data_IF_599575970286
#
_entry.id   IF_599575970286
#
_cell.length_a   1.000
_cell.length_b   1.000
_cell.length_c   1.000
_cell.angle_alpha   90.00
_cell.angle_beta   90.00
_cell.angle_gamma   90.00
#
_symmetry.space_group_name_H-M   'P 1'
#
loop_
_entity.id
_entity.type
_entity.pdbx_description
1 polymer ?
#
# COMPACT_ATOMS: atom_id res chain seq x y z
N UNK A 1 58.02 -2.18 -24.93
CA UNK A 1 57.94 -2.12 -23.53
C UNK A 1 56.53 -1.56 -23.47
N UNK A 2 55.37 -2.75 -23.13
CA UNK A 2 53.70 -2.60 -22.74
C UNK A 2 54.51 -2.78 -21.36
N UNK A 3 54.22 -1.99 -20.35
CA UNK A 3 53.51 -1.83 -19.05
C UNK A 3 51.96 -2.10 -19.13
N UNK A 4 51.61 -3.79 -18.66
CA UNK A 4 50.24 -3.59 -18.61
C UNK A 4 50.14 -2.87 -17.29
N UNK A 5 49.28 -1.55 -17.06
CA UNK A 5 48.80 -1.12 -15.86
C UNK A 5 48.01 -1.94 -15.00
N UNK A 6 48.16 -2.86 -14.15
CA UNK A 6 47.81 -3.57 -13.26
C UNK A 6 46.54 -3.47 -12.35
N UNK A 7 45.94 -1.96 -12.69
CA UNK A 7 45.23 -1.45 -11.94
C UNK A 7 43.94 -0.98 -12.67
N UNK A 8 43.02 -2.03 -13.90
CA UNK A 8 41.94 -2.06 -14.26
C UNK A 8 40.92 -2.01 -13.03
N UNK A 9 40.92 -3.04 -11.92
CA UNK A 9 40.21 -3.24 -10.58
C UNK A 9 40.19 -2.10 -9.71
N UNK A 10 41.07 -1.25 -9.59
CA UNK A 10 41.36 -0.29 -8.47
C UNK A 10 39.84 0.51 -8.54
N UNK A 11 39.18 0.50 -7.93
CA UNK A 11 37.99 1.58 -7.66
C UNK A 11 38.22 3.19 -7.39
N UNK A 12 39.34 3.24 -6.94
CA UNK A 12 39.96 4.49 -6.99
C UNK A 12 40.77 5.00 -8.13
N UNK A 13 40.47 5.83 -9.17
CA UNK A 13 41.14 5.86 -10.27
C UNK A 13 41.41 7.41 -10.47
N UNK A 14 42.98 7.64 -11.25
CA UNK A 14 42.72 9.19 -11.85
C UNK A 14 42.12 8.87 -13.43
N UNK A 15 41.06 9.39 -13.78
CA UNK A 15 40.94 9.43 -15.29
C UNK A 15 41.34 11.10 -16.36
N UNK A 16 41.33 10.75 -17.44
CA UNK A 16 41.07 11.48 -18.45
C UNK A 16 41.55 12.88 -18.00
N UNK A 17 42.31 14.23 -18.17
CA UNK A 17 42.26 15.53 -17.11
C UNK A 17 42.81 15.29 -15.87
N UNK A 18 42.92 14.87 -15.28
CA UNK A 18 43.29 14.40 -13.85
C UNK A 18 42.65 14.59 -12.99
N UNK A 19 40.87 13.87 -13.62
CA UNK A 19 40.02 14.10 -12.62
C UNK A 19 40.17 12.43 -11.92
N UNK A 20 39.70 12.69 -10.79
CA UNK A 20 39.30 11.43 -9.42
C UNK A 20 37.78 10.55 -9.54
N UNK A 21 38.28 9.62 -10.19
CA UNK A 21 36.83 8.84 -9.94
C UNK A 21 37.01 7.70 -8.84
N UNK A 22 36.12 7.57 -8.37
CA UNK A 22 35.64 6.44 -7.18
C UNK A 22 34.06 5.39 -7.50
N UNK A 23 34.59 4.46 -8.25
CA UNK A 23 33.24 3.08 -8.43
C UNK A 23 33.47 2.57 -6.99
N UNK A 24 31.55 2.22 -6.92
CA UNK A 24 31.17 1.63 -5.48
C UNK A 24 31.69 2.44 -4.19
N UNK A 25 31.36 3.98 -3.84
CA UNK A 25 31.58 4.51 -2.77
C UNK A 25 30.85 3.63 -1.92
N UNK A 26 32.38 3.94 -0.58
CA UNK A 26 31.57 3.38 0.47
C UNK A 26 31.81 4.22 1.69
N UNK A 27 31.39 4.16 2.77
CA UNK A 27 31.40 5.28 4.08
C UNK A 27 32.71 5.28 4.34
N UNK A 28 33.55 4.51 4.13
CA UNK A 28 35.22 4.50 4.36
C UNK A 28 36.01 5.89 3.30
N UNK A 29 35.40 5.96 2.23
CA UNK A 29 35.74 7.02 0.99
C UNK A 29 35.74 8.63 1.79
N UNK A 30 34.54 8.57 2.32
CA UNK A 30 34.16 9.76 3.05
C UNK A 30 35.39 10.42 3.71
N UNK A 31 35.94 12.30 3.45
CA UNK A 31 37.02 12.51 3.76
C UNK A 31 37.41 13.61 2.97
N UNK A 32 38.50 14.37 3.16
CA UNK A 32 39.35 15.78 2.10
C UNK A 32 40.14 15.57 1.37
N UNK A 33 39.46 15.75 0.13
CA UNK A 33 40.07 15.85 -0.95
C UNK A 33 41.20 16.93 -1.66
N UNK A 34 42.34 16.73 -1.96
CA UNK A 34 42.88 18.12 -2.21
C UNK A 34 43.80 17.66 -3.47
N UNK A 35 43.67 18.68 -4.26
CA UNK A 35 44.52 18.06 -6.10
C UNK A 35 45.57 18.58 -6.09
N UNK A 36 46.37 18.18 -6.42
CA UNK A 36 48.02 18.70 -6.15
C UNK A 36 48.40 19.06 -7.52
N UNK A 37 49.06 19.75 -7.95
CA UNK A 37 49.46 19.94 -9.85
C UNK A 37 51.15 20.17 -9.00
N UNK A 38 52.02 19.83 -9.86
CA UNK A 38 53.31 19.73 -10.46
C UNK A 38 54.15 19.75 -11.42
N UNK A 39 55.14 20.37 -11.63
CA UNK A 39 55.79 20.62 -12.64
C UNK A 39 57.02 20.76 -12.22
N UNK A 40 58.61 21.16 -13.36
CA UNK A 40 59.47 21.24 -12.92
C UNK A 40 60.32 22.37 -12.39
N UNK A 41 59.07 23.41 -11.81
CA UNK A 41 59.67 24.70 -11.42
C UNK A 41 58.78 24.94 -10.29
N UNK A 42 57.58 23.80 -9.44
CA UNK A 42 57.10 23.86 -8.59
C UNK A 42 55.77 23.10 -7.85
N UNK A 43 55.14 23.27 -7.17
CA UNK A 43 53.80 22.70 -6.46
C UNK A 43 53.02 23.35 -5.96
N UNK A 44 51.64 23.25 -6.62
CA UNK A 44 50.69 24.05 -6.32
C UNK A 44 49.65 23.34 -5.77
N UNK A 45 48.74 23.27 -4.61
CA UNK A 45 47.88 22.75 -3.89
C UNK A 45 46.23 23.50 -4.30
N UNK A 46 45.67 23.03 -4.27
CA UNK A 46 43.89 23.45 -4.76
C UNK A 46 43.42 23.68 -3.25
N UNK A 47 42.13 24.04 -3.13
CA UNK A 47 41.44 24.19 -1.50
C UNK A 47 40.78 22.86 -1.23
N UNK A 48 40.86 22.40 -0.21
CA UNK A 48 40.17 20.85 -0.05
C UNK A 48 38.57 20.94 -0.49
N UNK A 49 38.27 20.01 -0.93
CA UNK A 49 36.95 19.54 -0.89
C UNK A 49 36.36 18.31 0.36
N UNK A 50 35.14 18.30 0.93
CA UNK A 50 34.80 17.31 1.40
C UNK A 50 33.94 16.30 0.85
N UNK A 51 34.35 14.86 0.55
CA UNK A 51 32.97 13.84 0.20
C UNK A 51 32.40 13.28 1.81
N UNK A 52 31.40 13.70 1.77
CA UNK A 52 30.55 12.43 2.76
C UNK A 52 29.46 11.86 2.16
N UNK A 53 29.89 10.47 2.49
CA UNK A 53 29.05 9.34 1.59
C UNK A 53 27.82 9.22 3.31
N UNK A 54 26.61 8.99 2.55
CA UNK A 54 25.02 8.75 3.38
C UNK A 54 24.41 7.56 2.06
N UNK A 55 23.77 7.25 3.29
CA UNK A 55 23.03 5.84 3.56
C UNK A 55 21.84 6.00 2.65
N UNK A 56 21.25 5.91 1.59
CA UNK A 56 19.67 6.00 0.62
C UNK A 56 18.75 5.18 1.61
N UNK A 57 17.54 5.94 1.65
CA UNK A 57 16.85 5.27 2.05
C UNK A 57 16.49 3.56 1.76
N UNK A 58 16.38 2.85 2.92
CA UNK A 58 15.95 1.31 2.71
C UNK A 58 14.63 1.13 3.97
N UNK A 59 13.86 -0.06 3.80
CA UNK A 59 12.87 -0.82 4.29
C UNK A 59 13.50 -1.83 5.18
N UNK A 60 13.43 -1.06 6.94
CA UNK A 60 13.59 -1.68 8.27
C UNK A 60 11.86 -2.70 8.00
N UNK A 61 11.00 -2.53 7.82
CA UNK A 61 9.50 -2.78 8.12
C UNK A 61 8.55 -2.48 6.71
N UNK A 62 7.79 -3.06 6.17
CA UNK A 62 7.57 -2.83 5.09
C UNK A 62 5.66 -2.90 5.88
N UNK A 63 4.71 -1.91 5.50
CA UNK A 63 3.95 -2.25 5.49
C UNK A 63 2.59 -3.21 5.14
N UNK A 64 1.75 -4.10 6.11
CA UNK A 64 1.11 -5.30 6.02
C UNK A 64 -0.48 -5.34 5.24
N UNK A 65 -0.87 -5.60 4.13
CA UNK A 65 -2.15 -5.75 4.52
C UNK A 65 -3.36 -5.75 5.39
N UNK A 66 -3.83 -5.04 6.00
CA UNK A 66 -5.13 -5.40 6.61
C UNK A 66 -6.40 -4.91 6.02
N UNK A 67 -7.39 -6.04 7.08
CA UNK A 67 -8.50 -6.10 6.84
C UNK A 67 -9.28 -6.03 7.92
N UNK A 68 -10.20 -4.63 8.12
CA UNK A 68 -11.32 -4.36 8.99
C UNK A 68 -12.96 -4.24 9.27
N UNK A 69 -13.10 -4.57 10.14
CA UNK A 69 -14.80 -3.67 10.18
C UNK A 69 -14.80 -2.07 9.69
N UNK A 70 -15.58 -1.63 9.18
CA UNK A 70 -16.49 -0.59 9.05
C UNK A 70 -16.81 -0.28 10.38
N UNK A 71 -16.25 1.30 10.80
CA UNK A 71 -16.24 2.33 11.62
C UNK A 71 -15.30 1.95 12.68
N UNK A 72 -14.20 1.17 12.41
CA UNK A 72 -12.99 0.51 13.27
C UNK A 72 -11.73 1.51 12.67
N UNK A 73 -10.93 1.48 13.48
CA UNK A 73 -9.64 2.03 13.50
C UNK A 73 -8.51 0.94 12.65
N UNK A 74 -7.71 1.82 11.45
CA UNK A 74 -6.46 0.93 11.08
C UNK A 74 -5.29 1.86 11.50
N UNK A 75 -4.14 0.94 11.53
CA UNK A 75 -2.83 1.34 11.50
C UNK A 75 -1.99 0.52 10.36
N UNK A 76 -1.14 1.38 9.86
CA UNK A 76 -0.60 1.01 8.34
C UNK A 76 1.01 1.54 9.04
N UNK A 77 2.15 0.40 9.72
CA UNK A 77 3.56 1.10 10.11
C UNK A 77 4.19 0.81 8.77
N UNK A 78 5.22 1.74 8.89
CA UNK A 78 6.05 1.53 7.73
C UNK A 78 7.77 2.16 8.45
N UNK A 79 8.77 1.23 8.90
CA UNK A 79 9.89 2.05 9.72
C UNK A 79 10.66 1.95 7.96
N UNK A 80 11.36 2.58 8.22
CA UNK A 80 12.59 3.23 7.53
C UNK A 80 13.89 3.31 8.05
N UNK A 81 15.10 3.05 7.79
CA UNK A 81 16.22 3.48 7.60
C UNK A 81 16.97 4.59 6.68
N UNK A 82 17.96 4.85 7.16
CA UNK A 82 18.97 5.99 5.75
C UNK A 82 19.69 7.03 6.50
N UNK A 83 20.57 7.78 6.31
CA UNK A 83 21.53 8.84 6.76
C UNK A 83 21.60 9.45 5.10
N UNK A 84 21.43 11.23 5.34
CA UNK A 84 20.45 11.25 6.33
C UNK A 84 18.89 10.80 6.81
N UNK A 85 18.67 10.80 7.59
CA UNK A 85 17.06 10.15 8.60
C UNK A 85 16.14 10.56 7.40
N UNK A 86 15.35 10.00 6.66
CA UNK A 86 14.50 9.47 5.58
C UNK A 86 12.97 10.51 6.22
N UNK A 87 12.49 11.09 5.40
CA UNK A 87 10.90 11.61 5.54
C UNK A 87 10.12 10.88 4.96
N UNK A 88 8.96 10.15 5.59
CA UNK A 88 8.19 9.23 5.45
C UNK A 88 7.09 10.39 5.11
N UNK A 89 6.16 9.56 4.06
CA UNK A 89 4.92 10.38 3.31
C UNK A 89 4.21 9.09 2.89
N UNK A 90 3.09 9.35 3.43
CA UNK A 90 1.70 7.93 2.87
C UNK A 90 0.67 9.26 2.02
N UNK A 91 0.66 8.35 1.28
CA UNK A 91 -0.28 8.27 0.19
C UNK A 91 -1.39 7.17 -0.01
N UNK A 92 -2.65 7.03 -0.51
CA UNK A 92 -3.45 6.32 -1.55
C UNK A 92 -3.08 6.17 -3.00
N UNK A 93 -3.33 5.16 -3.34
CA UNK A 93 -2.61 4.49 -5.11
C UNK A 93 -3.80 5.37 -5.44
N UNK A 94 -4.78 5.95 -5.68
CA UNK A 94 -5.92 6.45 -6.31
C UNK A 94 -5.80 7.81 -5.96
N UNK A 95 -5.19 8.61 -5.11
CA UNK A 95 -5.07 10.02 -4.68
C UNK A 95 -6.22 10.65 -3.20
N UNK A 96 -7.42 9.62 -3.47
CA UNK A 96 -7.88 10.22 -2.74
C UNK A 96 -8.20 9.13 -0.84
N UNK A 97 -7.37 9.81 -0.78
CA UNK A 97 -7.05 10.15 1.06
C UNK A 97 -7.88 10.80 1.40
N UNK A 98 -8.38 9.79 2.71
CA UNK A 98 -9.47 10.31 3.94
C UNK A 98 -8.61 11.43 4.51
N UNK A 99 -8.41 12.32 4.01
CA UNK A 99 -7.56 13.78 5.40
C UNK A 99 -7.98 14.12 6.71
N UNK A 100 -9.40 13.97 6.53
CA UNK A 100 -10.76 14.18 7.87
C UNK A 100 -10.44 13.53 8.69
N UNK A 101 -9.96 11.77 8.61
CA UNK A 101 -10.04 10.41 9.16
C UNK A 101 -8.40 10.16 9.51
N UNK A 102 -7.52 10.45 8.44
CA UNK A 102 -6.21 9.99 8.76
C UNK A 102 -5.00 10.51 8.92
N UNK A 103 -4.19 10.38 10.01
CA UNK A 103 -3.44 10.94 11.02
C UNK A 103 -1.85 10.37 10.90
N UNK A 104 -0.74 10.89 10.92
CA UNK A 104 0.50 10.39 10.84
C UNK A 104 0.79 10.12 12.59
N UNK A 105 1.37 8.83 13.07
CA UNK A 105 1.79 8.87 14.52
C UNK A 105 3.39 9.64 14.58
N UNK A 106 3.14 9.65 16.17
CA UNK A 106 4.67 10.19 16.39
C UNK A 106 6.25 8.56 15.23
N UNK A 107 5.51 7.64 15.66
CA UNK A 107 6.47 6.34 14.91
C UNK A 107 6.57 6.59 13.34
N UNK A 108 5.77 7.28 13.01
CA UNK A 108 5.62 7.56 11.32
C UNK A 108 4.55 6.73 11.13
N UNK A 109 3.79 5.80 11.86
CA UNK A 109 2.79 5.02 11.44
C UNK A 109 1.34 5.95 10.26
N UNK A 110 0.79 5.73 9.78
CA UNK A 110 -0.43 6.36 9.34
C UNK A 110 -1.28 5.38 10.08
N UNK A 111 -2.89 6.20 10.42
CA UNK A 111 -3.79 5.91 11.27
C UNK A 111 -5.17 6.50 10.58
N UNK A 112 -6.24 5.48 9.89
CA UNK A 112 -7.21 6.21 9.82
C UNK A 112 -8.35 5.34 10.95
N UNK A 113 -9.10 6.13 11.29
CA UNK A 113 -9.96 6.28 12.04
C UNK A 113 -11.41 5.79 11.14
N UNK A 114 -12.50 5.70 11.86
CA UNK A 114 -13.84 5.07 11.19
C UNK A 114 -13.82 4.74 10.13
N UNK A 115 -13.17 3.50 9.90
CA UNK A 115 -12.81 3.01 8.02
C UNK A 115 -14.76 3.00 7.61
N UNK A 116 -14.69 3.50 6.09
CA UNK A 116 -15.47 3.28 5.07
C UNK A 116 -15.09 2.83 4.02
N UNK A 117 -16.60 2.22 3.61
CA UNK A 117 -15.86 1.07 2.08
C UNK A 117 -14.60 1.62 1.37
N UNK A 118 -15.29 3.24 1.04
CA UNK A 118 -14.59 4.13 0.15
C UNK A 118 -12.73 4.00 0.69
N UNK A 119 -12.79 4.01 1.88
CA UNK A 119 -11.37 4.01 2.38
C UNK A 119 -10.68 2.43 1.44
N UNK A 120 -11.13 2.18 1.46
CA UNK A 120 -10.45 0.47 0.54
C UNK A 120 -9.60 0.44 -0.52
N UNK A 121 -8.44 0.13 -0.45
CA UNK A 121 -7.38 0.13 -1.74
C UNK A 121 -5.57 0.31 -0.82
N UNK A 122 -5.17 0.53 -1.68
CA UNK A 122 -3.72 0.55 -1.68
C UNK A 122 -2.99 1.95 -1.20
N UNK A 123 -2.36 1.94 -0.08
CA UNK A 123 -1.58 2.79 1.09
C UNK A 123 -0.13 2.79 0.26
N UNK A 124 0.38 3.82 0.04
CA UNK A 124 1.96 3.66 -0.36
C UNK A 124 2.56 4.56 0.93
N UNK A 125 3.92 3.78 1.78
CA UNK A 125 4.69 4.39 2.53
C UNK A 125 5.87 4.89 1.01
N UNK A 126 5.94 6.18 1.41
CA UNK A 126 7.52 6.65 0.44
C UNK A 126 8.03 7.34 1.43
N UNK A 127 9.34 7.33 1.17
CA UNK A 127 10.77 7.76 2.07
C UNK A 127 11.71 8.15 1.39
N UNK A 128 12.46 9.51 1.70
CA UNK A 128 12.82 9.86 0.85
C UNK A 128 13.96 11.05 1.35
N UNK A 129 15.87 10.96 1.28
CA UNK A 129 16.61 11.80 1.74
C UNK A 129 17.86 12.34 0.42
N UNK A 130 18.30 13.33 1.11
CA UNK A 130 19.09 13.88 -0.23
C UNK A 130 20.13 12.81 -1.05
N UNK A 131 19.76 11.92 -0.67
CA UNK A 131 20.58 10.96 -1.43
C UNK A 131 19.70 9.88 -2.14
N UNK A 132 18.74 9.71 -1.73
CA UNK A 132 17.23 8.59 -2.98
C UNK A 132 16.31 8.50 -2.28
N UNK A 133 15.95 7.71 -2.52
CA UNK A 133 13.84 7.27 -2.53
C UNK A 133 13.96 5.69 -1.98
N UNK A 134 12.97 5.58 -1.28
CA UNK A 134 12.19 3.83 -1.06
C UNK A 134 10.56 3.85 -0.65
N UNK A 135 9.93 2.60 -1.85
CA UNK A 135 8.54 2.71 -1.72
C UNK A 135 7.93 1.31 -1.30
N UNK A 136 7.15 1.29 0.21
CA UNK A 136 6.47 0.00 -0.09
C UNK A 136 5.06 0.37 0.13
N UNK A 137 3.70 -0.85 0.00
CA UNK A 137 2.64 -0.45 -0.25
C UNK A 137 2.01 -1.94 0.51
N UNK A 138 0.76 -1.63 1.03
CA UNK A 138 -0.25 -2.25 1.56
C UNK A 138 -1.33 -2.11 1.33
N UNK A 139 -2.48 -3.28 1.33
CA UNK A 139 -3.90 -3.00 1.07
C UNK A 139 -4.62 -2.91 2.17
N UNK A 140 -5.99 -1.99 2.14
CA UNK A 140 -6.81 -2.22 3.23
C UNK A 140 -8.63 -2.78 2.48
N UNK A 141 -8.62 -3.67 3.31
CA UNK A 141 -9.98 -4.35 2.88
C UNK A 141 -11.33 -4.06 4.28
N UNK A 142 -12.13 -3.45 4.26
CA UNK A 142 -13.20 -3.16 4.50
C UNK A 142 -14.34 -3.83 4.51
N UNK A 143 -14.46 -4.43 5.87
CA UNK A 143 -15.95 -5.55 5.34
C UNK A 143 -16.59 -4.75 6.58
N UNK A 144 -18.42 -4.93 5.61
CA UNK A 144 -19.45 -4.71 6.52
C UNK A 144 -20.15 -5.70 6.58
N UNK A 145 -21.27 -5.93 7.96
CA UNK A 145 -22.17 -6.88 8.46
C UNK A 145 -23.52 -6.56 7.29
N UNK A 146 -24.07 -7.58 6.53
CA UNK A 146 -25.04 -7.42 5.75
C UNK A 146 -26.52 -6.66 6.35
N UNK A 147 -26.75 -5.67 6.03
CA UNK A 147 -27.93 -4.36 5.82
C UNK A 147 -28.72 -4.71 4.88
N UNK A 148 -30.13 -5.20 5.57
CA UNK A 148 -31.41 -5.15 4.42
C UNK A 148 -31.34 -3.46 3.30
N UNK A 149 -30.98 -3.58 2.24
CA UNK A 149 -31.41 -2.58 1.43
C UNK A 149 -33.22 -2.66 0.79
N UNK A 150 -33.76 -3.41 0.71
CA UNK A 150 -34.77 -4.19 0.71
C UNK A 150 -35.60 -5.04 1.38
N UNK A 151 -36.99 -5.06 2.22
CA UNK A 151 -37.26 -6.10 3.07
C UNK A 151 -38.44 -6.84 2.27
N UNK A 152 -39.09 -7.94 2.52
CA UNK A 152 -40.08 -8.44 1.91
C UNK A 152 -41.46 -7.62 2.96
N UNK A 153 -42.37 -7.40 1.78
CA UNK A 153 -43.56 -6.86 2.50
C UNK A 153 -44.83 -7.96 2.62
N UNK A 154 -45.56 -7.67 3.10
CA UNK A 154 -47.01 -8.38 3.41
C UNK A 154 -47.55 -8.30 2.38
N UNK A 155 -48.46 -9.58 1.60
CA UNK A 155 -49.24 -9.60 0.64
C UNK A 155 -50.65 -9.98 0.44
N UNK A 156 -51.45 -9.42 0.39
CA UNK A 156 -52.60 -10.18 0.30
C UNK A 156 -53.28 -10.73 -1.07
N UNK A 157 -53.38 -11.83 -1.37
CA UNK A 157 -53.90 -12.99 -2.68
C UNK A 157 -55.10 -13.26 -2.46
N UNK A 158 -55.77 -13.74 -3.67
CA UNK A 158 -56.49 -14.65 -3.79
C UNK A 158 -55.84 -16.48 -4.00
N UNK A 159 -56.48 -17.32 -4.34
CA UNK A 159 -56.62 -18.19 -4.41
C UNK A 159 -55.88 -18.51 -6.25
N UNK A 160 -54.64 -18.59 -6.51
CA UNK A 160 -54.22 -19.14 -7.91
C UNK A 160 -53.34 -17.47 -8.18
N UNK A 161 -53.15 -16.98 -7.39
CA UNK A 161 -52.27 -15.67 -6.93
C UNK A 161 -50.85 -16.33 -7.08
N UNK A 162 -49.77 -15.56 -7.79
CA UNK A 162 -48.73 -15.33 -7.53
C UNK A 162 -47.66 -14.51 -6.43
N UNK A 163 -47.05 -14.85 -5.34
CA UNK A 163 -46.59 -13.65 -4.36
C UNK A 163 -45.35 -14.22 -4.89
N UNK A 164 -44.61 -12.61 -5.03
CA UNK A 164 -43.14 -12.37 -4.86
C UNK A 164 -42.99 -11.15 -3.88
N UNK A 165 -42.10 -11.54 -3.09
CA UNK A 165 -41.23 -11.17 -1.76
C UNK A 165 -39.62 -10.96 -2.66
N UNK A 166 -39.24 -9.30 -2.60
CA UNK A 166 -38.29 -9.12 -2.88
C UNK A 166 -37.30 -8.66 -1.52
N UNK A 167 -36.19 -9.28 -1.81
CA UNK A 167 -35.16 -9.03 -0.53
C UNK A 167 -33.74 -8.28 -1.27
N UNK A 168 -33.41 -7.53 -0.68
CA UNK A 168 -31.84 -6.88 -1.14
C UNK A 168 -31.43 -6.86 0.25
N UNK A 169 -29.68 -7.31 0.26
CA UNK A 169 -28.91 -6.70 1.24
C UNK A 169 -27.85 -6.54 0.84
N UNK A 170 -27.32 -5.49 1.38
CA UNK A 170 -25.40 -5.14 1.23
C UNK A 170 -24.64 -5.74 1.96
N UNK A 171 -23.32 -5.75 1.63
CA UNK A 171 -22.55 -6.50 3.22
C UNK A 171 -21.02 -6.05 2.25
N UNK A 172 -19.70 -6.38 2.93
CA UNK A 172 -18.73 -6.70 2.35
C UNK A 172 -18.11 -8.02 3.99
N UNK A 173 -17.97 -8.83 2.84
CA UNK A 173 -18.41 -9.18 1.47
C UNK A 173 -19.96 -9.61 1.09
N UNK A 174 -20.36 -9.53 -0.41
CA UNK A 174 -21.39 -9.40 -0.58
C UNK A 174 -22.42 -10.64 0.28
N UNK A 175 -23.27 -9.86 0.95
CA UNK A 175 -24.59 -11.22 1.20
C UNK A 175 -25.17 -12.15 0.44
N UNK A 176 -25.23 -13.20 1.09
CA UNK A 176 -26.10 -14.69 -0.36
C UNK A 176 -27.41 -14.32 0.59
N UNK A 177 -28.45 -13.83 -0.01
CA UNK A 177 -29.77 -14.31 0.26
C UNK A 177 -30.59 -15.45 0.26
N UNK A 178 -31.40 -15.90 1.23
CA UNK A 178 -31.82 -17.22 1.09
C UNK A 178 -33.09 -17.14 1.94
N UNK A 179 -34.24 -18.22 1.25
CA UNK A 179 -35.85 -17.70 2.16
C UNK A 179 -35.78 -19.04 3.20
N UNK A 180 -36.74 -19.04 4.05
CA UNK A 180 -37.32 -20.28 5.05
C UNK A 180 -39.08 -19.84 5.13
N UNK A 181 -39.42 -20.78 5.13
CA UNK A 181 -41.03 -20.86 5.57
C UNK A 181 -41.12 -21.26 7.15
N UNK A 182 -41.76 -20.17 8.07
CA UNK A 182 -41.78 -20.89 9.19
C UNK A 182 -42.38 -22.15 9.59
N UNK A 183 -41.73 -22.64 10.08
CA UNK A 183 -42.16 -24.44 10.27
C UNK A 183 -41.84 -25.83 9.16
N UNK A 184 -40.90 -25.06 8.07
CA UNK A 184 -40.36 -25.80 7.40
C UNK A 184 -38.93 -25.92 7.99
N UNK A 185 -38.21 -26.82 7.28
CA UNK A 185 -36.61 -27.64 7.20
C UNK A 185 -36.31 -27.07 6.21
N UNK A 186 -36.59 -26.66 5.02
CA UNK A 186 -36.36 -25.88 4.00
C UNK A 186 -35.45 -24.69 3.51
N UNK A 187 -34.23 -25.13 3.29
CA UNK A 187 -33.77 -23.71 3.04
C UNK A 187 -33.41 -23.61 1.43
N UNK A 188 -34.02 -22.28 1.16
CA UNK A 188 -34.06 -21.85 -0.05
C UNK A 188 -33.06 -20.93 -0.74
N UNK A 189 -32.12 -21.67 -1.26
CA UNK A 189 -31.25 -20.65 -1.77
C UNK A 189 -31.35 -20.42 -3.33
N UNK A 190 -30.42 -18.92 -3.77
CA UNK A 190 -30.57 -18.38 -4.62
C UNK A 190 -30.58 -19.50 -6.01
N UNK A 191 -31.23 -18.86 -7.39
CA UNK A 191 -31.05 -19.72 -8.27
C UNK A 191 -31.69 -21.47 -8.52
N UNK A 192 -32.38 -21.66 -7.35
CA UNK A 192 -32.77 -22.65 -7.11
C UNK A 192 -34.57 -22.62 -6.94
N UNK A 193 -35.62 -23.73 -7.38
CA UNK A 193 -36.14 -24.03 -7.47
C UNK A 193 -36.50 -25.11 -6.66
N UNK A 194 -37.69 -25.22 -5.60
CA UNK A 194 -38.44 -25.90 -4.73
C UNK A 194 -39.53 -26.34 -4.67
N UNK A 195 -40.51 -27.03 -6.01
CA UNK A 195 -41.62 -27.14 -6.09
C UNK A 195 -42.39 -25.70 -6.40
N UNK A 196 -43.11 -25.01 -5.84
CA UNK A 196 -44.01 -23.61 -6.03
C UNK A 196 -43.16 -22.78 -5.83
N UNK A 197 -41.99 -22.84 -4.88
CA UNK A 197 -41.68 -22.03 -4.81
C UNK A 197 -39.95 -21.51 -5.81
N UNK A 198 -39.68 -20.28 -5.97
CA UNK A 198 -38.45 -20.16 -6.95
C UNK A 198 -37.54 -18.99 -6.01
N UNK A 199 -36.53 -18.89 -6.43
CA UNK A 199 -35.43 -18.36 -5.75
C UNK A 199 -34.72 -17.49 -6.85
N UNK A 200 -34.61 -16.07 -7.15
CA UNK A 200 -33.95 -15.59 -8.36
C UNK A 200 -32.52 -15.52 -7.86
N UNK A 201 -31.75 -14.86 -8.60
CA UNK A 201 -30.17 -14.98 -8.48
C UNK A 201 -29.94 -13.37 -7.64
N UNK A 202 -30.90 -12.83 -7.93
CA UNK A 202 -31.03 -11.43 -6.77
C UNK A 202 -31.89 -11.33 -5.30
N UNK A 203 -31.82 -13.07 -5.48
CA UNK A 203 -32.18 -13.04 -4.24
C UNK A 203 -33.96 -12.87 -3.50
N UNK A 204 -34.91 -12.78 -4.79
CA UNK A 204 -36.52 -12.64 -4.71
C UNK A 204 -36.70 -14.19 -4.57
N UNK A 205 -37.56 -14.18 -3.79
CA UNK A 205 -38.74 -15.03 -3.62
C UNK A 205 -40.04 -15.10 -4.78
N UNK A 206 -39.89 -15.79 -5.57
CA UNK A 206 -41.17 -16.02 -6.17
C UNK A 206 -42.09 -17.51 -5.88
N UNK A 207 -43.63 -17.10 -5.57
CA UNK A 207 -44.60 -17.88 -4.93
C UNK A 207 -45.35 -18.52 -6.04
N UNK A 208 -45.73 -19.52 -6.89
CA UNK A 208 -46.63 -19.92 -8.18
C UNK A 208 -47.71 -21.02 -7.97
#
# INVERSE_FOLDING_TARGET
DQMIDLNVFDRNRIVDGGNLLIMDVRQSDSGIYQCIAQNLIGIKESKPAKLTVHLKPYLLSEPQDVSVLANQSVQFQCKVGGDPTPKILWRKDDGRMPTSRASILEDKSLRIINAVPEDEGIYICDAENDVGTVSARASLTVHSPPEFMKRPEDQKLGLNGMARFNCLAKGNPPPSVFWTKEGSQILMFPDNSYGHFQVTSEGTLLIQ
#
